data_IF_409354240656
#
_entry.id   IF_409354240656
#
_cell.length_a   1.000
_cell.length_b   1.000
_cell.length_c   1.000
_cell.angle_alpha   90.00
_cell.angle_beta   90.00
_cell.angle_gamma   90.00
#
_symmetry.space_group_name_H-M   'P 1'
#
loop_
_entity.id
_entity.type
_entity.pdbx_description
1 polymer ?
#
# COMPACT_ATOMS: atom_id res chain seq x y z
N UNK A 1 7.17 2.34 23.77
CA UNK A 1 6.99 2.94 22.36
C UNK A 1 5.81 2.97 21.75
N UNK A 2 5.32 3.18 21.16
CA UNK A 2 3.83 3.13 20.33
C UNK A 2 4.69 2.28 19.40
N UNK A 3 3.91 1.05 19.17
CA UNK A 3 4.12 0.36 17.95
C UNK A 3 3.38 1.31 16.53
N UNK A 4 3.87 1.19 15.25
CA UNK A 4 2.65 1.97 14.82
C UNK A 4 2.47 3.44 14.54
N UNK A 5 3.27 4.78 15.16
CA UNK A 5 2.84 5.50 15.32
C UNK A 5 2.91 6.66 14.44
N UNK A 6 3.38 6.49 12.86
CA UNK A 6 3.11 7.23 11.64
C UNK A 6 2.85 6.33 10.89
N UNK A 7 1.60 6.46 10.43
CA UNK A 7 0.98 6.27 8.71
C UNK A 7 0.68 7.46 8.16
N UNK A 8 1.21 7.24 6.96
CA UNK A 8 0.71 7.70 5.61
C UNK A 8 0.16 6.92 4.53
N UNK A 9 -0.47 7.88 3.70
CA UNK A 9 -1.21 7.58 2.59
C UNK A 9 -0.43 7.80 1.27
N UNK A 10 -0.25 6.44 0.99
CA UNK A 10 0.50 6.59 -0.89
C UNK A 10 -0.57 6.06 -1.70
N UNK A 11 -0.65 6.80 -2.28
CA UNK A 11 -1.65 7.15 -4.10
C UNK A 11 -1.02 6.62 -5.52
N UNK A 12 -1.09 5.78 -5.99
CA UNK A 12 -0.46 5.31 -7.15
C UNK A 12 -1.26 4.71 -7.94
N UNK A 13 -1.09 4.95 -9.41
CA UNK A 13 -1.61 3.86 -10.08
C UNK A 13 -1.33 2.72 -10.60
N UNK A 14 -2.24 1.81 -10.74
CA UNK A 14 -2.09 0.15 -10.47
C UNK A 14 -2.02 0.06 -12.34
N UNK A 15 -1.07 1.09 -13.21
CA UNK A 15 -0.64 0.21 -14.37
C UNK A 15 0.72 -0.35 -14.80
N UNK A 16 1.02 -0.92 -15.90
CA UNK A 16 2.00 -1.83 -15.98
C UNK A 16 3.07 -1.06 -15.93
N UNK A 17 3.33 0.13 -16.73
CA UNK A 17 4.41 1.01 -16.68
C UNK A 17 5.15 1.61 -15.19
N UNK A 18 4.09 1.22 -14.27
CA UNK A 18 4.34 1.56 -13.00
C UNK A 18 4.97 0.35 -12.03
N UNK A 19 4.57 -0.87 -12.59
CA UNK A 19 4.86 -2.17 -11.72
C UNK A 19 6.54 -1.92 -11.16
N UNK A 20 7.52 -1.68 -11.95
CA UNK A 20 9.16 -2.03 -11.83
C UNK A 20 9.26 -0.29 -10.76
N UNK A 21 8.74 0.35 -10.34
CA UNK A 21 8.62 1.06 -9.21
C UNK A 21 8.44 0.98 -8.34
N UNK A 22 9.34 1.79 -7.31
CA UNK A 22 9.32 1.54 -5.87
C UNK A 22 8.09 3.12 -5.68
N UNK A 23 6.77 2.40 -4.91
CA UNK A 23 5.73 3.87 -4.78
C UNK A 23 6.20 4.60 -3.64
N UNK A 24 7.12 3.62 -2.42
CA UNK A 24 7.45 4.69 -1.32
C UNK A 24 8.82 4.11 -0.58
N UNK A 25 9.84 4.21 0.00
CA UNK A 25 10.70 3.63 0.83
C UNK A 25 10.93 4.55 2.02
N UNK A 26 11.40 3.53 2.76
CA UNK A 26 11.43 3.65 4.52
C UNK A 26 12.61 3.07 5.16
N UNK A 27 13.70 3.65 5.53
CA UNK A 27 15.08 2.90 5.52
C UNK A 27 15.36 1.69 4.91
N UNK A 28 14.93 0.32 4.87
CA UNK A 28 15.42 -1.07 4.64
C UNK A 28 13.81 -1.21 3.80
N UNK A 29 12.93 -0.69 4.07
CA UNK A 29 11.59 -1.24 3.39
C UNK A 29 11.10 -0.46 2.40
N UNK A 30 10.53 -1.21 1.38
CA UNK A 30 9.96 -0.69 0.02
C UNK A 30 8.73 -0.64 -0.01
N UNK A 31 8.09 -0.08 -0.73
CA UNK A 31 6.61 -0.86 -1.36
C UNK A 31 6.91 -0.54 -2.55
N UNK A 32 6.15 -2.02 -3.16
CA UNK A 32 5.87 -1.90 -5.08
C UNK A 32 4.86 -2.65 -4.98
N UNK A 33 4.66 -2.51 -6.74
CA UNK A 33 3.88 -4.10 -6.83
C UNK A 33 4.53 -4.90 -7.60
N UNK A 34 4.31 -6.10 -7.06
CA UNK A 34 5.65 -7.41 -7.44
C UNK A 34 4.57 -8.65 -7.70
N UNK A 35 4.41 -8.91 -9.10
CA UNK A 35 4.03 -10.70 -9.09
C UNK A 35 3.91 -11.59 -7.77
N UNK A 36 2.83 -11.62 -7.54
CA UNK A 36 2.27 -12.81 -6.68
C UNK A 36 2.02 -13.92 -7.32
N UNK A 37 3.25 -14.93 -7.35
CA UNK A 37 2.81 -16.47 -7.61
C UNK A 37 1.66 -16.90 -7.13
N UNK A 38 1.65 -16.91 -5.70
CA UNK A 38 0.79 -17.99 -4.85
C UNK A 38 -0.64 -17.24 -5.50
N UNK A 39 -0.49 -16.23 -5.50
CA UNK A 39 -2.08 -14.88 -5.42
C UNK A 39 -2.90 -15.22 -6.76
N UNK A 40 -3.35 -15.55 -7.65
CA UNK A 40 -4.09 -15.82 -9.19
C UNK A 40 -3.20 -14.74 -9.82
N UNK A 41 -1.40 -15.11 -9.82
CA UNK A 41 -0.35 -14.54 -10.60
C UNK A 41 -0.63 -13.01 -11.08
N UNK A 42 -1.21 -12.37 -10.06
CA UNK A 42 -1.20 -10.91 -10.89
C UNK A 42 -0.39 -10.32 -10.12
N UNK A 43 0.47 -9.15 -10.54
CA UNK A 43 0.68 -7.80 -9.37
C UNK A 43 -0.05 -7.34 -9.12
N UNK A 44 0.42 -7.52 -7.39
CA UNK A 44 0.00 -7.20 -5.91
C UNK A 44 0.93 -5.85 -5.36
N UNK A 45 0.13 -5.48 -4.04
CA UNK A 45 1.00 -4.71 -3.17
C UNK A 45 2.09 -6.11 -2.18
N UNK A 46 3.00 -5.12 -2.28
CA UNK A 46 3.73 -6.07 -1.18
C UNK A 46 4.57 -4.85 -0.70
N UNK A 47 5.47 -5.23 0.64
CA UNK A 47 6.62 -4.44 1.18
C UNK A 47 7.59 -5.37 1.25
N UNK A 48 8.37 -4.89 0.66
CA UNK A 48 10.07 -5.33 0.54
C UNK A 48 10.68 -4.84 1.87
N UNK A 49 10.92 -6.31 2.41
CA UNK A 49 11.81 -6.36 3.72
C UNK A 49 13.35 -6.40 3.36
N UNK A 50 14.66 -5.82 3.38
CA UNK A 50 15.83 -5.80 2.86
C UNK A 50 15.71 -6.38 1.82
N UNK A 51 16.36 -7.44 1.14
CA UNK A 51 16.63 -7.69 -0.19
C UNK A 51 15.73 -9.40 -0.86
N UNK A 52 15.30 -9.65 0.40
CA UNK A 52 14.69 -10.86 -0.63
C UNK A 52 13.07 -11.64 0.57
N UNK A 53 12.49 -10.89 1.37
CA UNK A 53 11.51 -11.12 1.89
C UNK A 53 10.60 -9.98 1.61
N UNK A 54 9.29 -10.62 0.48
CA UNK A 54 8.13 -9.96 0.09
C UNK A 54 7.01 -10.32 1.30
N UNK A 55 6.18 -9.18 1.55
CA UNK A 55 4.92 -9.16 2.63
C UNK A 55 3.86 -8.54 1.39
N UNK A 56 3.37 -9.26 1.13
CA UNK A 56 1.60 -9.18 0.28
C UNK A 56 1.00 -8.52 1.51
N UNK A 57 0.13 -7.91 1.21
CA UNK A 57 -1.18 -6.64 1.59
C UNK A 57 -2.07 -7.80 2.03
N UNK A 58 -2.25 -8.58 1.33
CA UNK A 58 -3.58 -9.24 1.64
C UNK A 58 -3.22 -10.74 2.97
N UNK A 59 -1.60 -10.79 3.06
CA UNK A 59 -1.41 -11.85 4.29
C UNK A 59 -0.52 -11.16 5.14
N UNK A 60 -0.51 -9.43 5.60
CA UNK A 60 0.00 -8.37 6.02
C UNK A 60 -0.92 -8.21 7.33
N UNK A 61 -0.25 -8.06 8.54
CA UNK A 61 -1.26 -7.58 9.82
C UNK A 61 -0.26 -6.40 10.28
N UNK A 62 0.81 -6.21 9.91
CA UNK A 62 1.70 -5.24 10.63
C UNK A 62 2.14 -3.27 9.60
N UNK A 63 1.93 -3.68 8.71
CA UNK A 63 2.59 -2.91 7.82
C UNK A 63 1.70 -2.37 6.79
N UNK A 64 0.34 -2.55 6.45
CA UNK A 64 -0.48 -2.23 5.75
C UNK A 64 -1.64 -2.19 6.74
N UNK A 65 -2.33 -0.73 6.84
CA UNK A 65 -3.79 -0.16 7.47
C UNK A 65 -4.83 -0.78 6.89
N UNK A 66 -4.64 -0.53 5.53
CA UNK A 66 -6.18 -0.78 4.70
C UNK A 66 -5.35 -0.63 3.17
N UNK A 67 -6.16 -1.23 2.26
CA UNK A 67 -6.21 -1.25 0.94
C UNK A 67 -6.90 -0.81 0.05
N UNK A 68 -7.18 0.37 -0.15
CA UNK A 68 -7.97 1.10 -1.43
C UNK A 68 -7.39 1.12 -2.45
N UNK A 69 -8.83 0.37 -3.78
CA UNK A 69 -8.51 -0.12 -4.71
C UNK A 69 -9.74 0.68 -5.72
N UNK A 70 -9.83 1.64 -6.49
CA UNK A 70 -10.66 2.45 -7.22
C UNK A 70 -10.51 2.34 -8.97
N UNK A 71 -11.26 1.87 -8.94
CA UNK A 71 -11.34 1.37 -11.09
C UNK A 71 -12.69 2.30 -11.59
N UNK A 72 -13.19 3.30 -10.65
CA UNK A 72 -14.40 3.78 -11.42
C UNK A 72 -13.94 4.88 -12.13
N UNK A 73 -14.85 5.28 -13.33
CA UNK A 73 -14.34 6.42 -13.70
C UNK A 73 -14.66 7.88 -13.61
N UNK A 74 -15.13 7.64 -12.13
CA UNK A 74 -15.65 8.99 -10.61
C UNK A 74 -13.99 9.69 -10.24
N UNK A 75 -14.51 10.27 -10.03
CA UNK A 75 -13.08 11.38 -9.02
C UNK A 75 -12.49 10.25 -8.01
N UNK A 76 -11.07 10.20 -8.01
CA UNK A 76 -10.66 8.96 -6.31
C UNK A 76 -11.06 9.53 -5.42
N UNK A 77 -11.39 8.75 -4.63
CA UNK A 77 -11.52 9.57 -2.81
C UNK A 77 -10.51 9.65 -2.32
N UNK A 78 -10.53 11.50 -1.87
CA UNK A 78 -9.78 11.72 -1.23
C UNK A 78 -9.64 11.05 0.64
N UNK A 79 -8.62 9.97 0.18
CA UNK A 79 -8.46 9.82 1.84
C UNK A 79 -7.41 10.41 2.93
N UNK A 80 -7.81 10.55 4.19
CA UNK A 80 -7.07 11.16 4.97
C UNK A 80 -6.92 10.10 6.82
N UNK A 81 -6.01 10.11 7.21
CA UNK A 81 -5.99 9.76 8.51
C UNK A 81 -5.93 11.02 9.35
N UNK A 82 -7.19 10.28 10.53
CA UNK A 82 -7.31 11.26 11.15
C UNK A 82 -6.70 11.06 12.88
N UNK A 83 -7.04 12.15 13.87
CA UNK A 83 -6.38 12.09 15.00
C UNK A 83 -6.61 10.81 15.43
N UNK A 84 -7.15 9.78 15.44
CA UNK A 84 -6.96 8.63 16.03
C UNK A 84 -6.63 7.82 15.09
N UNK A 85 -5.64 7.68 13.79
CA UNK A 85 -4.89 7.33 13.15
C UNK A 85 -5.95 6.39 12.21
N UNK A 86 -7.21 6.70 12.12
CA UNK A 86 -8.11 5.79 10.74
C UNK A 86 -7.81 6.49 9.76
N UNK A 87 -8.61 5.55 9.05
CA UNK A 87 -8.47 5.29 7.19
C UNK A 87 -10.09 6.41 6.93
N UNK A 88 -10.02 7.77 6.47
CA UNK A 88 -11.54 8.23 6.02
C UNK A 88 -11.26 8.64 4.54
N UNK A 89 -12.55 8.89 4.06
CA UNK A 89 -13.14 9.79 2.88
C UNK A 89 -12.60 11.16 3.50
N UNK A 90 -12.01 12.40 2.74
CA UNK A 90 -12.10 13.80 3.57
C UNK A 90 -13.20 14.59 2.74
N UNK A 91 -14.27 15.30 3.69
CA UNK A 91 -14.97 15.37 3.43
C UNK A 91 -16.73 14.80 4.09
N UNK A 92 -16.14 13.68 4.42
CA UNK A 92 -17.03 12.78 5.34
C UNK A 92 -17.37 13.37 6.77
#
# INVERSE_FOLDING_TARGET
>A
MVKNANWKIINFKNNQQDRLKNKDEYDKYKLALVQDLDWHSIFDLAIQKGTLIWIFWHNDNQYFKSVYRWNLDTNEPNLIIDENSNVKVNGE
#
